data_IF_753152185905
#
_entry.id   IF_753152185905
#
_cell.length_a   1.000
_cell.length_b   1.000
_cell.length_c   1.000
_cell.angle_alpha   90.00
_cell.angle_beta   90.00
_cell.angle_gamma   90.00
#
_symmetry.space_group_name_H-M   'P 1'
#
loop_
_entity.id
_entity.type
_entity.pdbx_description
1 polymer ?
#
# COMPACT_ATOMS: atom_id res chain seq x y z
N UNK A 1 18.01 1.23 -11.38
CA UNK A 1 18.17 -0.43 -10.76
C UNK A 1 17.23 0.09 -9.76
N UNK A 2 16.56 -0.82 -8.66
CA UNK A 2 15.53 -0.31 -8.01
C UNK A 2 16.12 -1.12 -6.95
N UNK A 3 16.38 -0.89 -6.11
CA UNK A 3 17.32 -1.34 -4.68
C UNK A 3 15.60 -1.47 -3.98
N UNK A 4 14.88 -2.58 -4.38
CA UNK A 4 13.54 -3.14 -3.43
C UNK A 4 14.16 -3.70 -2.10
N UNK A 5 14.80 -3.41 -1.30
CA UNK A 5 15.12 -3.45 0.29
C UNK A 5 13.63 -3.90 0.83
N UNK A 6 12.78 -4.73 0.47
CA UNK A 6 11.85 -5.19 1.08
C UNK A 6 11.86 -5.73 2.72
N UNK A 7 11.47 -4.86 3.78
CA UNK A 7 11.36 -6.09 5.09
C UNK A 7 9.97 -5.84 5.05
N UNK A 8 8.78 -6.91 5.25
CA UNK A 8 8.06 -7.35 5.81
C UNK A 8 8.43 -7.13 7.28
N UNK A 9 7.21 -6.34 7.57
CA UNK A 9 6.75 -6.14 9.11
C UNK A 9 5.47 -6.78 9.45
N UNK A 10 5.54 -6.98 10.80
CA UNK A 10 4.18 -7.70 11.52
C UNK A 10 2.95 -6.54 11.50
N UNK A 11 2.11 -6.51 10.82
CA UNK A 11 1.06 -5.37 11.26
C UNK A 11 -0.16 -6.09 12.29
N UNK A 12 -0.15 -7.64 11.98
CA UNK A 12 -0.93 -8.38 12.84
C UNK A 12 -0.54 -9.14 14.21
N UNK A 13 -1.09 -9.62 14.75
CA UNK A 13 -0.81 -10.30 16.39
C UNK A 13 -1.51 -11.86 15.84
N UNK A 14 -0.23 -12.63 16.24
CA UNK A 14 0.32 -13.66 15.76
C UNK A 14 -1.16 -14.78 16.43
N UNK A 15 -2.15 -14.86 14.91
CA UNK A 15 -2.88 -16.26 15.14
C UNK A 15 -2.22 -17.61 15.71
N UNK A 16 -3.00 -18.73 15.64
CA UNK A 16 -2.32 -19.50 16.22
C UNK A 16 -1.86 -20.93 15.40
N UNK A 17 -1.63 -19.99 13.88
CA UNK A 17 -1.33 -21.02 12.97
C UNK A 17 -0.16 -20.97 12.62
N UNK A 18 0.58 -22.17 12.66
CA UNK A 18 2.27 -22.21 12.08
C UNK A 18 1.93 -21.69 10.62
N UNK A 19 1.09 -21.55 9.69
CA UNK A 19 1.53 -20.95 8.29
C UNK A 19 1.93 -19.81 8.55
N UNK A 20 2.77 -19.25 7.65
CA UNK A 20 3.52 -18.33 7.19
C UNK A 20 2.42 -18.08 5.93
N UNK A 21 1.19 -16.61 6.25
CA UNK A 21 0.76 -16.14 5.12
C UNK A 21 0.84 -14.56 5.18
N UNK A 22 1.09 -14.57 3.62
CA UNK A 22 1.68 -13.19 3.71
C UNK A 22 0.47 -12.85 2.26
N UNK A 23 0.12 -11.31 3.20
CA UNK A 23 -0.76 -10.28 2.27
C UNK A 23 -0.35 -9.61 1.17
N UNK A 24 -0.70 -9.06 0.22
CA UNK A 24 -0.52 -8.01 -0.72
C UNK A 24 -1.86 -7.16 -0.89
N UNK A 25 -1.61 -5.88 -1.53
CA UNK A 25 -3.06 -5.64 -1.95
C UNK A 25 -2.27 -4.97 -3.68
N UNK A 26 -2.65 -4.88 -4.86
CA UNK A 26 -2.53 -4.76 -6.28
C UNK A 26 -3.57 -4.57 -7.14
N UNK A 27 -3.37 -3.76 -7.84
CA UNK A 27 -4.03 -3.37 -9.18
C UNK A 27 -3.84 -4.84 -10.05
N UNK A 28 -2.91 -5.39 -10.48
CA UNK A 28 -2.37 -6.12 -11.66
C UNK A 28 -2.77 -5.54 -12.80
N UNK A 29 -2.69 -4.60 -12.88
CA UNK A 29 -3.40 -3.65 -14.93
C UNK A 29 -2.26 -3.50 -15.64
N UNK A 30 -1.46 -4.77 -16.39
CA UNK A 30 -2.01 -6.25 -15.85
C UNK A 30 -0.73 -6.61 -15.18
N UNK A 31 -0.30 -7.82 -14.98
CA UNK A 31 0.79 -8.31 -13.71
C UNK A 31 1.87 -8.55 -14.89
N UNK A 32 3.01 -7.87 -14.47
CA UNK A 32 4.47 -7.58 -14.97
C UNK A 32 5.21 -8.24 -14.36
N UNK A 33 6.41 -7.94 -14.82
CA UNK A 33 7.85 -8.39 -14.31
C UNK A 33 8.20 -7.44 -12.98
N UNK A 34 7.85 -5.99 -12.52
CA UNK A 34 7.97 -5.62 -11.55
C UNK A 34 6.89 -6.49 -10.14
N UNK A 35 5.83 -6.45 -10.45
CA UNK A 35 4.60 -7.66 -9.84
C UNK A 35 5.24 -9.05 -9.57
N UNK A 36 5.88 -9.36 -10.85
CA UNK A 36 6.78 -10.95 -10.35
C UNK A 36 8.06 -11.08 -9.50
N UNK A 37 8.60 -9.71 -9.49
CA UNK A 37 9.85 -9.51 -8.26
C UNK A 37 9.59 -9.26 -7.08
N UNK A 38 8.28 -8.27 -7.05
CA UNK A 38 7.75 -8.45 -5.65
C UNK A 38 7.35 -9.72 -5.01
N UNK A 39 6.53 -9.97 -5.93
CA UNK A 39 6.35 -11.61 -4.89
C UNK A 39 7.34 -12.50 -4.79
N UNK A 40 8.54 -12.33 -5.60
CA UNK A 40 9.84 -13.57 -5.37
C UNK A 40 10.36 -13.08 -4.05
N UNK A 41 10.53 -11.54 -3.88
CA UNK A 41 11.31 -11.08 -2.94
C UNK A 41 10.28 -11.01 -1.70
N UNK A 42 9.06 -11.00 -1.68
CA UNK A 42 7.61 -11.53 -0.69
C UNK A 42 8.02 -12.40 -0.05
N UNK A 43 8.07 -13.58 -0.79
CA UNK A 43 8.11 -15.13 -0.37
C UNK A 43 9.18 -15.86 0.12
N UNK A 44 11.02 -15.01 -0.42
CA UNK A 44 12.00 -15.05 0.25
C UNK A 44 12.22 -14.49 1.27
N UNK A 45 11.84 -13.19 1.50
CA UNK A 45 12.41 -12.39 2.68
C UNK A 45 11.29 -12.89 3.55
N UNK A 46 9.85 -13.22 3.64
CA UNK A 46 8.89 -13.36 4.46
C UNK A 46 8.60 -15.10 5.09
N UNK A 47 9.74 -15.80 4.22
CA UNK A 47 9.70 -17.20 4.21
C UNK A 47 8.29 -17.93 4.04
N UNK A 48 7.17 -17.23 3.10
CA UNK A 48 5.82 -17.40 2.80
C UNK A 48 5.69 -18.63 2.41
N UNK A 49 4.68 -19.34 2.95
CA UNK A 49 4.27 -20.20 2.53
C UNK A 49 3.16 -20.39 1.81
N UNK A 50 2.55 -19.40 1.74
CA UNK A 50 1.36 -18.54 0.67
C UNK A 50 1.28 -17.19 0.81
N UNK A 51 0.99 -16.88 -0.44
CA UNK A 51 0.76 -15.53 -0.72
C UNK A 51 -0.58 -14.98 -1.12
N UNK A 52 -1.51 -14.49 -0.75
CA UNK A 52 -3.13 -13.84 -0.47
C UNK A 52 -3.22 -12.63 -1.33
N UNK A 53 -3.04 -12.54 -2.15
CA UNK A 53 -3.41 -11.03 -3.28
C UNK A 53 -4.80 -10.49 -2.64
N UNK A 54 -5.42 -9.31 -2.70
CA UNK A 54 -6.18 -8.33 -2.65
C UNK A 54 -6.20 -7.81 -3.81
N UNK A 55 -7.19 -7.72 -4.53
CA UNK A 55 -6.87 -7.33 -6.33
C UNK A 55 -8.05 -6.02 -6.64
N UNK A 56 -7.65 -4.96 -7.10
CA UNK A 56 -8.75 -4.43 -7.34
C UNK A 56 -9.46 -4.95 -8.74
N UNK A 57 -11.36 -4.96 -8.79
CA UNK A 57 -12.32 -5.28 -9.92
C UNK A 57 -11.64 -5.13 -11.00
N UNK A 58 -12.81 -4.81 -11.60
CA UNK A 58 -12.71 -4.51 -13.33
C UNK A 58 -12.09 -2.88 -13.39
N UNK A 59 -11.84 -1.89 -12.28
CA UNK A 59 -11.29 -0.83 -12.36
C UNK A 59 -10.44 -0.52 -11.29
N UNK A 60 -10.00 0.84 -11.99
CA UNK A 60 -8.13 0.91 -11.31
C UNK A 60 -8.69 1.74 -9.92
N UNK A 61 -7.83 2.24 -9.13
CA UNK A 61 -7.69 3.46 -8.17
C UNK A 61 -8.30 4.19 -8.71
N UNK A 62 -7.93 4.94 -9.70
CA UNK A 62 -8.09 6.44 -10.39
C UNK A 62 -9.12 6.16 -11.05
N UNK A 63 -10.53 5.09 -11.02
CA UNK A 63 -11.71 4.77 -12.12
C UNK A 63 -11.58 4.50 -13.34
N UNK A 64 -10.52 4.50 -13.54
CA UNK A 64 -10.52 3.45 -15.10
C UNK A 64 -10.51 2.28 -15.21
N UNK A 65 -11.33 2.14 -16.11
CA UNK A 65 -11.51 0.66 -16.59
C UNK A 65 -10.18 -0.37 -16.88
N UNK A 66 -9.85 -1.29 -16.06
CA UNK A 66 -8.69 -2.04 -16.07
C UNK A 66 -8.58 -2.37 -17.80
N UNK A 67 -7.26 -3.49 -18.04
CA UNK A 67 -7.11 -3.44 -19.32
C UNK A 67 -7.22 -4.72 -19.41
N UNK A 68 -7.34 -5.53 -18.52
CA UNK A 68 -8.20 -6.84 -18.58
C UNK A 68 -8.99 -7.28 -17.57
N UNK A 69 -10.33 -8.31 -17.87
CA UNK A 69 -10.89 -8.16 -16.91
C UNK A 69 -10.07 -8.83 -15.64
N UNK A 70 -11.08 -8.60 -14.05
CA UNK A 70 -10.26 -9.50 -13.30
C UNK A 70 -10.17 -10.73 -12.97
N UNK A 71 -10.98 -11.53 -13.74
CA UNK A 71 -11.03 -12.51 -13.72
C UNK A 71 -9.26 -13.48 -14.64
N UNK A 72 -8.97 -12.94 -15.67
CA UNK A 72 -7.72 -12.71 -16.64
C UNK A 72 -6.81 -12.31 -15.43
N UNK A 73 -6.77 -11.23 -15.13
CA UNK A 73 -6.19 -10.44 -13.70
C UNK A 73 -5.39 -11.55 -12.88
N UNK A 74 -6.30 -12.00 -11.99
CA UNK A 74 -6.12 -13.24 -11.04
C UNK A 74 -5.83 -14.35 -11.82
N UNK A 75 -6.21 -14.91 -13.16
CA UNK A 75 -5.64 -15.95 -13.39
C UNK A 75 -4.08 -15.83 -13.60
N UNK A 76 -3.70 -14.19 -14.34
CA UNK A 76 -2.19 -14.32 -14.32
C UNK A 76 -1.00 -14.41 -13.20
N UNK A 77 -2.10 -13.77 -12.04
CA UNK A 77 -0.86 -13.64 -10.60
C UNK A 77 -1.09 -15.31 -10.48
N UNK A 78 -2.34 -15.89 -10.32
CA UNK A 78 -2.06 -17.14 -9.57
C UNK A 78 -1.06 -17.93 -10.62
N UNK A 79 -1.06 -17.94 -11.77
CA UNK A 79 -0.15 -18.61 -13.00
C UNK A 79 1.45 -18.14 -12.16
N UNK A 80 1.83 -17.02 -11.61
CA UNK A 80 3.01 -17.02 -11.49
C UNK A 80 3.43 -16.47 -10.06
N UNK A 81 2.41 -17.42 -9.34
CA UNK A 81 2.63 -17.94 -8.01
C UNK A 81 2.33 -17.35 -6.74
N UNK A 82 0.97 -16.14 -6.95
CA UNK A 82 0.29 -16.18 -5.93
C UNK A 82 -0.77 -17.24 -5.16
N UNK A 83 -1.38 -17.77 -4.37
CA UNK A 83 -1.68 -18.75 -3.93
C UNK A 83 -3.51 -18.16 -3.79
N UNK A 84 -3.70 -16.98 -3.37
CA UNK A 84 -5.28 -17.15 -3.34
C UNK A 84 -5.59 -15.34 -3.60
N UNK A 85 -6.13 -15.27 -5.20
CA UNK A 85 -6.62 -14.07 -5.23
C UNK A 85 -8.42 -13.57 -4.41
N UNK A 86 -8.41 -12.21 -3.52
CA UNK A 86 -9.61 -11.60 -3.34
C UNK A 86 -10.27 -10.17 -4.05
N UNK A 87 -11.25 -10.14 -4.64
CA UNK A 87 -11.61 -8.74 -5.37
C UNK A 87 -11.49 -7.91 -3.75
N UNK A 88 -10.74 -6.71 -4.03
CA UNK A 88 -11.19 -5.74 -3.51
C UNK A 88 -12.67 -4.63 -3.80
N UNK A 89 -13.59 -4.73 -2.95
CA UNK A 89 -14.57 -4.20 -3.44
C UNK A 89 -14.48 -3.08 -4.05
N UNK A 90 -15.42 -2.61 -5.10
CA UNK A 90 -15.21 -1.40 -5.99
C UNK A 90 -15.35 0.08 -4.90
N UNK A 91 -16.30 0.14 -3.89
CA UNK A 91 -16.06 1.52 -3.55
C UNK A 91 -14.95 1.55 -2.56
N UNK A 92 -14.00 0.43 -2.39
CA UNK A 92 -12.86 0.88 -1.87
C UNK A 92 -11.58 0.37 -3.21
N UNK A 93 -11.57 -0.06 -4.13
CA UNK A 93 -10.87 0.16 -5.39
C UNK A 93 -10.80 1.53 -6.27
N UNK A 94 -12.20 2.07 -6.45
CA UNK A 94 -11.85 3.13 -7.17
C UNK A 94 -12.31 4.46 -5.92
N UNK A 95 -10.76 4.64 -5.51
CA UNK A 95 -11.22 5.57 -4.22
C UNK A 95 -9.74 6.24 -4.03
N UNK A 96 -9.70 7.33 -3.17
CA UNK A 96 -8.30 7.48 -2.54
C UNK A 96 -7.20 6.50 -2.11
N UNK A 97 -6.00 6.84 -1.80
CA UNK A 97 -4.96 5.73 -1.34
C UNK A 97 -5.59 5.37 -0.06
N UNK A 98 -6.12 6.23 0.55
CA UNK A 98 -6.75 5.83 1.88
C UNK A 98 -7.39 5.06 2.30
N UNK A 99 -8.82 5.13 1.49
CA UNK A 99 -9.83 3.94 1.30
C UNK A 99 -9.59 2.85 0.73
N UNK A 100 -8.04 2.93 -0.41
CA UNK A 100 -7.82 1.45 -1.35
C UNK A 100 -7.24 0.92 0.05
N UNK A 101 -6.01 1.82 1.00
CA UNK A 101 -5.26 0.96 1.55
C UNK A 101 -6.19 0.35 2.60
N UNK A 102 -7.09 1.11 3.36
CA UNK A 102 -8.11 0.41 4.03
C UNK A 102 -8.69 -0.64 3.95
N UNK A 103 -9.47 -0.40 2.63
CA UNK A 103 -10.20 -1.93 2.31
C UNK A 103 -9.58 -2.90 2.17
N UNK A 104 -8.27 -2.79 1.54
CA UNK A 104 -7.20 -4.38 1.57
C UNK A 104 -6.56 -4.80 3.19
N UNK A 105 -6.52 -3.97 3.41
CA UNK A 105 -5.74 -3.99 4.98
C UNK A 105 -6.94 -4.73 5.81
N UNK A 106 -8.69 -4.18 5.61
CA UNK A 106 -9.41 -4.89 6.53
C UNK A 106 -9.81 -6.26 5.80
N UNK A 107 -9.70 -6.33 5.00
CA UNK A 107 -10.15 -7.69 3.74
C UNK A 107 -8.88 -9.27 4.45
N UNK A 108 -7.51 -8.42 4.43
CA UNK A 108 -6.45 -9.28 4.74
C UNK A 108 -6.77 -9.64 6.53
N UNK A 109 -6.95 -8.53 7.21
CA UNK A 109 -6.80 -8.53 8.61
C UNK A 109 -8.24 -9.37 8.96
N UNK A 110 -9.19 -9.37 8.40
CA UNK A 110 -10.84 -10.15 8.35
C UNK A 110 -10.45 -11.70 8.37
N UNK A 111 -9.49 -11.75 7.37
CA UNK A 111 -8.99 -13.51 6.97
C UNK A 111 -8.26 -14.57 8.34
N UNK A 112 -8.03 -13.34 9.25
CA UNK A 112 -7.65 -13.90 10.62
C UNK A 112 -5.89 -15.13 10.41
N UNK A 113 -5.62 -15.25 8.99
CA UNK A 113 -5.03 -16.05 8.78
C UNK A 113 -3.51 -15.77 8.54
N UNK A 114 -3.24 -14.03 8.15
CA UNK A 114 -2.67 -13.43 7.62
C UNK A 114 -1.49 -13.44 8.87
N UNK A 115 -0.05 -13.34 8.05
CA UNK A 115 1.10 -13.21 9.40
C UNK A 115 1.69 -12.09 9.32
N UNK A 116 1.63 -11.53 7.96
CA UNK A 116 2.22 -10.42 7.19
C UNK A 116 1.54 -9.42 5.83
N UNK A 117 2.23 -8.52 6.21
CA UNK A 117 1.83 -7.67 5.15
C UNK A 117 2.69 -7.27 4.22
N UNK A 118 3.01 -6.97 2.87
CA UNK A 118 3.97 -6.79 1.76
C UNK A 118 3.66 -5.86 0.76
N UNK A 119 4.36 -4.83 1.22
CA UNK A 119 4.39 -3.96 -0.70
C UNK A 119 5.85 -3.36 -0.90
N UNK A 120 5.70 -2.93 -1.64
CA UNK A 120 6.31 -2.01 -2.69
C UNK A 120 6.52 -0.69 -2.19
N UNK A 121 7.78 0.18 -2.27
CA UNK A 121 7.97 1.69 -2.21
C UNK A 121 8.87 1.67 -3.11
N UNK A 122 9.24 2.97 -3.63
CA UNK A 122 9.97 3.97 -4.17
C UNK A 122 11.18 3.75 -3.24
N UNK A 123 11.55 4.00 -1.81
CA UNK A 123 12.77 4.48 -1.37
C UNK A 123 12.79 3.18 -0.99
N UNK A 124 12.34 2.32 -0.51
CA UNK A 124 12.36 0.77 0.50
C UNK A 124 13.26 1.05 2.05
N UNK A 125 12.89 2.33 2.13
CA UNK A 125 12.98 2.79 3.71
C UNK A 125 12.14 2.63 4.16
N UNK A 126 11.51 1.86 5.60
CA UNK A 126 10.68 1.46 6.06
C UNK A 126 10.25 2.24 7.18
N UNK A 127 11.26 2.50 7.93
CA UNK A 127 11.46 3.79 9.16
C UNK A 127 11.21 5.26 8.79
N UNK A 128 11.56 5.68 7.54
CA UNK A 128 11.33 7.19 7.15
C UNK A 128 9.41 7.27 6.37
N UNK A 129 8.93 5.79 5.76
CA UNK A 129 7.37 5.64 5.41
C UNK A 129 6.69 5.74 7.09
N UNK A 130 7.29 4.88 7.84
CA UNK A 130 6.47 4.90 9.24
C UNK A 130 6.20 6.00 10.20
N UNK A 131 7.89 6.84 10.22
CA UNK A 131 7.83 8.58 10.29
C UNK A 131 6.39 9.43 10.13
N UNK A 132 6.55 9.42 8.79
CA UNK A 132 5.20 10.25 8.08
C UNK A 132 3.77 9.83 8.08
N UNK A 133 3.97 8.32 8.58
CA UNK A 133 2.63 7.20 8.97
C UNK A 133 2.34 7.86 9.87
N UNK A 134 2.68 8.22 10.58
CA UNK A 134 2.66 8.52 12.30
C UNK A 134 2.25 9.94 12.45
N UNK A 135 3.26 10.72 11.88
CA UNK A 135 2.76 12.35 11.92
C UNK A 135 1.23 12.49 11.24
N UNK A 136 1.05 11.39 10.18
CA UNK A 136 -0.18 11.86 9.36
C UNK A 136 -1.45 11.36 9.71
N UNK A 137 -1.14 9.97 11.22
CA UNK A 137 -2.59 9.56 12.11
C UNK A 137 -2.90 10.52 12.95
N UNK A 138 -1.76 11.11 13.73
CA UNK A 138 -2.11 11.69 14.94
C UNK A 138 -2.39 13.40 14.35
N UNK A 139 -2.24 13.60 13.31
CA UNK A 139 -2.32 14.95 12.84
C UNK A 139 -2.19 15.99 13.86
N UNK A 140 -1.32 16.32 14.81
CA UNK A 140 -0.94 17.02 16.19
C UNK A 140 -1.72 18.48 15.58
N UNK A 141 -1.77 19.43 16.44
CA UNK A 141 -1.82 20.73 15.38
C UNK A 141 -1.01 21.80 14.83
N UNK A 142 0.39 21.07 15.09
CA UNK A 142 1.01 21.54 14.35
C UNK A 142 0.40 21.51 12.74
N UNK A 143 0.39 20.07 12.67
CA UNK A 143 0.16 19.52 10.87
C UNK A 143 -1.24 20.28 10.90
N UNK A 144 -2.30 20.34 11.76
CA UNK A 144 -3.46 20.85 11.00
C UNK A 144 -2.97 22.30 10.82
N UNK A 145 -2.41 23.05 11.48
CA UNK A 145 -2.28 24.71 11.48
C UNK A 145 -1.39 24.68 10.05
N UNK A 146 -0.47 24.02 9.28
CA UNK A 146 0.39 24.10 8.48
C UNK A 146 -0.46 24.06 6.99
N UNK A 147 -1.47 22.52 7.19
CA UNK A 147 -2.27 22.24 6.40
C UNK A 147 -3.66 23.19 6.19
N UNK A 148 -4.00 23.84 6.99
CA UNK A 148 -5.02 24.75 7.07
C UNK A 148 -4.50 26.23 6.40
N UNK A 149 -3.11 26.52 6.49
CA UNK A 149 -2.41 27.49 6.56
C UNK A 149 -2.17 27.47 4.57
N UNK A 150 -2.11 26.36 3.79
CA UNK A 150 -1.65 26.23 2.51
C UNK A 150 -2.89 26.05 2.20
N UNK A 151 -4.06 25.51 2.68
CA UNK A 151 -5.51 25.47 2.18
C UNK A 151 -5.95 26.59 1.65
N UNK A 152 -5.54 27.75 2.65
CA UNK A 152 -6.28 28.98 2.79
C UNK A 152 -5.31 30.09 1.79
N UNK A 153 -4.17 29.40 0.98
CA UNK A 153 -3.45 29.82 -0.22
C UNK A 153 -3.61 29.31 -1.20
N UNK A 154 -4.74 28.90 -1.05
CA UNK A 154 -5.23 28.09 -2.40
C UNK A 154 -4.57 26.80 -3.34
N UNK A 155 -3.93 26.18 -2.24
CA UNK A 155 -2.94 25.27 -2.68
C UNK A 155 -4.33 23.33 -3.18
N UNK A 156 -4.16 22.92 -3.73
CA UNK A 156 -4.96 21.15 -3.52
C UNK A 156 -4.56 20.60 -1.93
N UNK A 157 -5.46 19.66 -1.80
CA UNK A 157 -5.14 18.86 -0.33
C UNK A 157 -3.52 18.08 -0.43
N UNK A 158 -3.40 17.75 -1.92
CA UNK A 158 -2.27 17.12 -2.26
C UNK A 158 -0.96 17.72 -1.92
N UNK A 159 -1.00 19.20 -2.72
CA UNK A 159 0.00 19.62 -2.45
C UNK A 159 0.19 20.82 -1.05
N UNK A 160 -1.28 21.19 -0.64
CA UNK A 160 -1.18 21.32 1.21
C UNK A 160 -0.50 20.56 2.44
N UNK A 161 -0.63 18.97 1.72
CA UNK A 161 0.00 18.13 2.88
C UNK A 161 1.29 17.69 2.76
N UNK A 162 1.76 18.06 1.44
CA UNK A 162 2.94 17.68 0.84
C UNK A 162 3.96 19.54 1.46
N UNK A 163 3.37 20.38 1.66
CA UNK A 163 3.93 21.47 2.25
C UNK A 163 4.04 21.60 3.59
N UNK A 164 2.86 20.73 4.36
CA UNK A 164 2.75 20.97 5.38
C UNK A 164 3.90 19.87 6.20
N UNK A 165 3.76 18.51 5.58
CA UNK A 165 4.99 17.45 5.93
C UNK A 165 6.51 18.39 5.95
N UNK A 166 5.97 18.97 5.00
CA UNK A 166 7.62 19.26 4.34
C UNK A 166 8.19 20.40 5.41
N UNK A 167 6.93 21.01 6.16
CA UNK A 167 7.17 21.99 7.39
C UNK A 167 7.67 21.64 8.48
N UNK A 168 6.91 20.68 8.80
CA UNK A 168 7.38 20.00 9.99
C UNK A 168 8.43 19.16 9.98
N UNK A 169 8.80 17.74 9.02
CA UNK A 169 9.66 16.90 9.06
C UNK A 169 10.62 17.14 7.77
N UNK A 170 10.88 18.54 6.76
CA UNK A 170 11.70 18.67 6.33
C UNK A 170 11.26 18.26 5.05
N UNK A 171 12.06 17.97 3.80
CA UNK A 171 12.01 18.20 2.41
C UNK A 171 11.91 16.20 1.83
N UNK A 172 12.91 15.68 2.94
CA UNK A 172 13.12 14.34 2.47
C UNK A 172 12.13 13.72 3.18
N UNK A 173 11.26 14.19 4.29
CA UNK A 173 10.15 13.23 4.70
C UNK A 173 8.59 13.63 3.74
N UNK A 174 8.85 14.90 2.57
CA UNK A 174 7.78 15.36 1.95
C UNK A 174 7.73 14.66 0.22
N UNK A 175 8.94 14.28 0.27
CA UNK A 175 9.59 13.57 -1.07
C UNK A 175 8.64 11.99 -0.83
N UNK A 176 9.09 11.82 0.17
CA UNK A 176 8.03 10.44 -0.05
C UNK A 176 6.63 10.19 0.03
N UNK A 177 5.93 11.29 -0.10
CA UNK A 177 4.50 11.48 0.33
C UNK A 177 4.39 12.23 -1.66
N UNK A 178 5.19 12.05 -2.79
CA UNK A 178 5.13 12.44 -4.03
C UNK A 178 4.98 11.29 -4.43
N UNK A 179 5.66 10.20 -4.44
CA UNK A 179 5.75 8.54 -5.37
C UNK A 179 4.66 7.86 -5.08
N UNK A 180 3.62 7.15 -6.25
CA UNK A 180 2.87 6.88 -5.74
C UNK A 180 2.69 5.67 -5.06
N UNK A 181 3.76 4.70 -4.67
CA UNK A 181 4.01 3.36 -4.26
C UNK A 181 4.21 3.97 -2.60
N UNK A 182 4.85 4.61 -2.49
CA UNK A 182 5.25 5.38 -1.37
C UNK A 182 3.89 6.06 -0.37
N UNK A 183 2.94 7.11 -1.15
CA UNK A 183 1.54 7.53 -1.01
C UNK A 183 0.70 6.24 -0.18
N UNK A 184 1.11 5.03 -0.74
CA UNK A 184 -0.14 3.91 -0.56
C UNK A 184 0.62 3.21 0.65
N UNK A 185 1.97 3.16 0.47
CA UNK A 185 3.22 2.57 1.83
C UNK A 185 2.49 3.48 2.77
N UNK A 186 2.43 4.67 3.01
CA UNK A 186 2.31 5.56 3.94
C UNK A 186 0.59 5.26 4.70
N UNK A 187 -0.14 5.27 3.61
CA UNK A 187 -1.54 4.96 4.14
C UNK A 187 -2.02 3.31 4.82
N UNK A 188 -0.94 2.73 3.98
CA UNK A 188 -1.39 0.99 4.77
C UNK A 188 -0.39 1.07 6.27
N UNK A 189 0.27 1.78 6.16
CA UNK A 189 1.05 1.76 7.64
C UNK A 189 0.52 3.06 8.78
N UNK A 190 -0.77 3.55 8.32
CA UNK A 190 -1.60 4.33 9.29
C UNK A 190 -2.64 3.47 9.89
#
# INVERSE_FOLDING_TARGET
SVNCNHRAHSVFQKGTFRLNNIGIIAEYNPFHNGHLHHLKETKKLGQADHVIAVMSGDFTQRGEPALYDKWIRAEMAVKNGVDLVIELPFIFACNNAEYFAMGGIHILNGLGCVSYFSFGSETGELANLQRVAEILVDEGPELKEALKKYLNQGYSYPRARFEAVKEIEGEEAADLIREPNNILAVEYLK
#
